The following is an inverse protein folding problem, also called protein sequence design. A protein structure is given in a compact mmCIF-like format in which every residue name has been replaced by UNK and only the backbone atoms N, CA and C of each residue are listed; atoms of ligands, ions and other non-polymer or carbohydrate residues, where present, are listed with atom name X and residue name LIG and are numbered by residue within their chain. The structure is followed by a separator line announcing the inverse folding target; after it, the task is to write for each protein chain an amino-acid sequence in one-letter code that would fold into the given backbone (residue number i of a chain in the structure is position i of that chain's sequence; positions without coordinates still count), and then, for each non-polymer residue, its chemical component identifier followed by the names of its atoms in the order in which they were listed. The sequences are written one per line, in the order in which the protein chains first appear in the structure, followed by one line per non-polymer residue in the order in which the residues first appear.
data_IF_513105754393
#
_entry.id   IF_513105754393
#
_cell.length_a   1.000
_cell.length_b   1.000
_cell.length_c   1.000
_cell.angle_alpha   90.00
_cell.angle_beta   90.00
_cell.angle_gamma   90.00
#
_symmetry.space_group_name_H-M   'P 1'
#
loop_
_entity.id
_entity.type
_entity.pdbx_description
1 polymer ?
#
# COMPACT_ATOMS: atom_id res chain seq x y z
N UNK A 1 -5.75 23.76 -28.49
CA UNK A 1 -4.93 22.36 -27.71
C UNK A 1 -5.50 21.89 -26.43
N UNK A 2 -6.09 20.35 -26.25
CA UNK A 2 -6.64 20.02 -25.21
C UNK A 2 -6.13 19.58 -24.49
N UNK A 3 -5.92 20.35 -23.00
CA UNK A 3 -5.39 19.71 -21.88
C UNK A 3 -5.35 18.51 -21.30
N UNK A 4 -4.45 17.36 -21.40
CA UNK A 4 -4.53 16.21 -21.29
C UNK A 4 -6.06 16.46 -20.06
N UNK A 5 -6.73 15.10 -19.85
CA UNK A 5 -7.24 15.09 -18.09
C UNK A 5 -6.15 15.08 -16.79
N UNK A 6 -6.34 16.18 -16.38
CA UNK A 6 -5.36 15.82 -14.90
C UNK A 6 -5.74 14.03 -14.32
N UNK A 7 -4.47 13.87 -14.98
CA UNK A 7 -4.21 12.42 -14.09
C UNK A 7 -4.54 12.69 -12.41
N UNK A 8 -6.20 12.19 -12.29
CA UNK A 8 -6.61 11.90 -10.94
C UNK A 8 -5.09 11.22 -10.14
N UNK A 9 -4.74 11.65 -9.09
CA UNK A 9 -4.17 10.81 -7.97
C UNK A 9 -4.49 10.10 -7.48
N UNK A 10 -4.03 8.49 -7.44
CA UNK A 10 -4.87 7.76 -6.46
C UNK A 10 -4.88 8.06 -5.38
N UNK A 11 -6.41 8.03 -4.61
CA UNK A 11 -6.90 7.97 -3.19
C UNK A 11 -5.73 6.99 -2.20
N UNK A 12 -5.17 7.34 -1.81
CA UNK A 12 -4.40 6.26 -0.73
C UNK A 12 -5.40 6.18 0.56
N UNK A 13 -5.64 5.38 1.03
CA UNK A 13 -6.71 4.62 1.71
C UNK A 13 -6.38 4.07 3.23
N UNK A 14 -5.17 3.55 3.06
CA UNK A 14 -4.29 3.58 4.40
C UNK A 14 -2.96 2.89 3.87
N UNK A 15 -1.68 3.46 4.98
CA UNK A 15 -0.66 3.31 4.67
C UNK A 15 0.15 2.90 5.92
N UNK A 16 0.71 1.55 5.91
CA UNK A 16 1.38 1.21 7.50
C UNK A 16 2.89 0.84 7.06
N UNK A 17 4.05 1.94 7.85
CA UNK A 17 5.14 1.50 7.64
C UNK A 17 6.01 0.65 9.27
N UNK A 18 6.26 -0.69 8.31
CA UNK A 18 6.74 -1.49 9.25
C UNK A 18 8.36 -1.28 9.46
N UNK A 19 9.23 -1.25 10.63
CA UNK A 19 10.23 -1.65 11.03
C UNK A 19 10.78 -2.93 11.42
N UNK A 20 12.20 -3.17 11.59
CA UNK A 20 12.71 -4.11 11.77
C UNK A 20 14.35 -4.11 11.59
N UNK A 21 14.74 -3.90 13.03
CA UNK A 21 16.48 -3.05 12.57
C UNK A 21 16.12 -2.00 12.06
N UNK A 22 17.58 -1.83 11.15
CA UNK A 22 17.60 -0.52 10.57
C UNK A 22 16.40 -0.75 9.30
N UNK A 23 15.54 -1.75 8.68
CA UNK A 23 14.79 -1.95 7.58
C UNK A 23 13.43 -1.29 8.10
N UNK A 24 13.10 -0.98 6.90
CA UNK A 24 11.86 -0.43 7.17
C UNK A 24 10.99 -0.83 5.40
N UNK A 25 9.57 -1.16 5.22
CA UNK A 25 8.47 -1.65 4.62
C UNK A 25 7.36 -0.53 4.74
N UNK A 26 6.85 -0.34 3.25
CA UNK A 26 5.90 0.21 3.50
C UNK A 26 4.79 -0.94 3.24
N UNK A 27 3.42 -1.21 3.84
CA UNK A 27 2.29 -1.55 3.67
C UNK A 27 1.26 -0.59 2.86
N UNK A 28 1.03 -0.64 2.11
CA UNK A 28 -0.61 0.49 1.65
C UNK A 28 -1.76 -0.01 0.56
N UNK A 29 -2.95 0.30 0.76
CA UNK A 29 -3.75 0.67 -0.12
C UNK A 29 -3.82 1.63 -0.60
N UNK A 30 -4.20 1.66 -1.85
CA UNK A 30 -4.50 2.98 -2.72
C UNK A 30 -5.56 2.74 -3.62
N UNK A 31 -6.65 3.69 -3.40
CA UNK A 31 -7.71 3.73 -4.35
C UNK A 31 -7.40 4.41 -6.39
N UNK A 32 -7.47 3.53 -6.96
CA UNK A 32 -7.47 4.12 -8.35
C UNK A 32 -8.51 4.84 -8.67
N UNK A 33 -8.31 6.20 -9.30
CA UNK A 33 -9.32 6.76 -10.17
C UNK A 33 -10.24 6.33 -11.13
N UNK A 34 -11.17 6.60 -11.43
CA UNK A 34 -12.00 5.74 -12.40
C UNK A 34 -12.03 4.44 -12.64
N UNK A 35 -11.58 3.26 -11.89
CA UNK A 35 -12.22 2.09 -12.42
C UNK A 35 -12.63 1.48 -11.37
N UNK A 36 -12.50 2.13 -10.02
CA UNK A 36 -13.18 1.07 -8.50
C UNK A 36 -12.14 0.06 -8.44
N UNK A 37 -11.09 0.57 -8.91
CA UNK A 37 -10.06 -0.63 -8.65
C UNK A 37 -9.03 -0.46 -7.44
N UNK A 38 -8.49 -0.92 -6.42
CA UNK A 38 -8.12 -1.09 -5.34
C UNK A 38 -6.45 -1.86 -6.03
N UNK A 39 -5.48 -1.24 -5.32
CA UNK A 39 -3.91 -1.18 -5.50
C UNK A 39 -2.96 -1.48 -3.60
N UNK A 40 -3.03 -2.77 -3.66
CA UNK A 40 -2.12 -2.95 -2.58
C UNK A 40 -0.69 -2.87 -3.08
N UNK A 41 0.40 -2.36 -2.42
CA UNK A 41 1.72 -1.92 -2.62
C UNK A 41 2.45 -2.65 -1.45
N UNK A 42 3.71 -3.27 -1.72
CA UNK A 42 4.66 -3.39 -0.34
C UNK A 42 5.84 -3.03 -0.74
N UNK A 43 6.53 -2.29 -0.16
CA UNK A 43 7.80 -1.66 -0.71
C UNK A 43 8.45 -1.14 -0.02
N UNK A 44 9.89 -1.81 0.05
CA UNK A 44 11.15 -1.84 0.97
C UNK A 44 11.23 -0.14 0.34
N UNK A 45 12.18 0.12 1.98
CA UNK A 45 12.72 1.47 1.85
C UNK A 45 14.12 1.80 1.13
N UNK A 46 14.31 0.88 1.36
CA UNK A 46 16.13 0.41 0.76
C UNK A 46 16.14 0.23 -0.96
N UNK A 47 15.14 -0.28 -1.06
CA UNK A 47 15.07 -0.37 -2.46
C UNK A 47 13.37 -0.22 -3.52
N UNK A 48 12.77 0.87 -3.31
CA UNK A 48 11.65 1.40 -3.66
C UNK A 48 11.43 0.22 -5.17
N UNK A 49 12.54 0.03 -6.22
CA UNK A 49 12.31 -0.41 -7.25
C UNK A 49 11.91 -1.73 -6.76
N UNK A 50 12.33 -2.32 -6.06
CA UNK A 50 11.81 -3.56 -5.34
C UNK A 50 10.42 -4.45 -5.11
N UNK A 51 9.86 -2.83 -4.80
CA UNK A 51 8.68 -2.76 -4.44
C UNK A 51 7.33 -4.05 -5.47
N UNK A 52 6.22 -4.49 -4.80
CA UNK A 52 5.46 -5.62 -5.62
C UNK A 52 4.04 -4.69 -5.21
N UNK A 53 3.21 -5.16 -6.38
CA UNK A 53 1.61 -4.27 -5.85
C UNK A 53 0.78 -5.75 -6.23
N UNK A 54 -0.24 -5.37 -6.06
CA UNK A 54 -1.12 -6.22 -6.48
C UNK A 54 -2.98 -5.44 -6.69
N UNK A 55 -3.42 -5.99 -7.77
CA UNK A 55 -4.63 -5.35 -7.95
C UNK A 55 -5.99 -6.09 -7.56
N UNK A 56 -6.96 -5.36 -6.80
CA UNK A 56 -8.09 -5.85 -6.17
C UNK A 56 -9.16 -5.17 -7.04
N UNK A 57 -10.80 -5.48 -7.23
CA UNK A 57 -11.86 -5.39 -7.66
C UNK A 57 -12.67 -4.75 -6.80
N UNK A 58 -12.20 -4.99 -5.26
CA UNK A 58 -13.12 -4.70 -4.30
C UNK A 58 -12.54 -4.30 -3.34
N UNK A 59 -12.68 -3.70 -2.35
CA UNK A 59 -12.32 -2.88 -0.79
C UNK A 59 -11.79 -3.54 0.19
N UNK A 60 -12.46 -4.48 0.07
CA UNK A 60 -12.76 -5.62 1.12
C UNK A 60 -11.29 -6.76 0.79
N UNK A 61 -11.20 -7.73 -0.56
CA UNK A 61 -10.36 -8.15 -0.71
C UNK A 61 -8.79 -7.25 -0.55
N UNK A 62 -8.84 -6.23 -0.99
CA UNK A 62 -7.42 -5.31 -0.66
C UNK A 62 -7.39 -4.98 1.01
N UNK A 63 -8.28 -5.09 1.93
CA UNK A 63 -7.82 -4.81 3.07
C UNK A 63 -7.80 -6.27 3.89
N UNK A 64 -8.35 -7.23 2.98
CA UNK A 64 -8.47 -8.60 4.26
C UNK A 64 -6.78 -9.23 3.72
N UNK A 65 -5.87 -8.67 2.33
CA UNK A 65 -4.99 -9.33 2.02
C UNK A 65 -4.26 -8.12 2.80
N UNK A 66 -4.04 -6.83 3.01
CA UNK A 66 -3.35 -6.43 3.64
C UNK A 66 -2.98 -6.26 5.42
N UNK A 67 -4.13 -6.73 5.85
CA UNK A 67 -4.24 -7.36 7.23
C UNK A 67 -3.57 -8.76 7.69
N UNK A 68 -3.59 -9.50 6.55
CA UNK A 68 -3.11 -10.91 6.50
C UNK A 68 -1.71 -10.77 6.23
N UNK A 69 -0.96 -9.80 5.12
CA UNK A 69 0.28 -9.21 5.66
C UNK A 69 1.02 -8.81 6.70
N UNK A 70 0.30 -7.54 7.19
CA UNK A 70 0.29 -6.81 8.21
C UNK A 70 0.88 -8.29 9.59
N UNK A 71 -0.20 -8.99 9.40
CA UNK A 71 0.11 -10.31 10.68
C UNK A 71 1.16 -11.26 10.48
N UNK A 72 1.53 -11.34 9.58
CA UNK A 72 2.83 -12.07 9.22
C UNK A 72 4.03 -11.08 9.66
N UNK A 73 3.98 -10.10 8.74
CA UNK A 73 5.35 -8.87 9.41
C UNK A 73 5.49 -9.20 10.75
N UNK A 74 4.22 -8.97 11.24
CA UNK A 74 4.74 -8.82 13.46
C UNK A 74 4.74 -10.56 13.39
N UNK A 75 4.39 -11.13 13.04
CA UNK A 75 4.84 -12.70 13.54
C UNK A 75 6.09 -13.29 12.94
N UNK A 76 6.77 -11.95 12.23
CA UNK A 76 8.04 -12.38 11.59
C UNK A 76 9.17 -10.99 12.24
N UNK A 77 8.62 -10.60 13.40
CA UNK A 77 9.44 -9.31 13.99
C UNK A 77 9.73 -7.82 13.90
N UNK A 78 8.87 -7.75 12.99
CA UNK A 78 8.45 -6.48 12.29
C UNK A 78 7.46 -5.83 13.14
N UNK A 79 7.61 -4.72 13.45
CA UNK A 79 6.62 -3.61 14.63
C UNK A 79 6.33 -2.30 13.78
N UNK A 80 4.97 -1.84 13.59
CA UNK A 80 4.76 -0.57 13.15
C UNK A 80 5.48 0.86 13.72
N UNK A 81 5.60 1.81 12.98
CA UNK A 81 7.04 2.65 13.02
C UNK A 81 5.93 3.72 12.88
N UNK A 82 5.13 3.80 11.49
CA UNK A 82 3.76 4.63 11.38
C UNK A 82 3.16 4.53 10.81
N UNK A 83 1.63 4.94 10.81
CA UNK A 83 0.37 4.48 10.18
C UNK A 83 -0.40 6.24 9.52
N UNK A 84 -0.96 6.27 8.28
CA UNK A 84 -1.87 6.94 8.18
C UNK A 84 -3.21 6.31 7.79
N UNK A 85 -4.17 6.71 7.67
CA UNK A 85 -5.58 6.49 6.92
C UNK A 85 -6.60 7.03 6.89
N UNK A 86 -6.80 7.49 5.30
CA UNK A 86 -7.76 8.29 5.34
C UNK A 86 -9.38 7.98 4.94
#
# INVERSE_FOLDING_TARGET
MRRPPAQSQPRRLIRWIFQRGNQRLTCRVDQRPGDHAFTLALVPHSNVGAGIAETFTSAWSAFRRHAIIASELRRSGWTLAAYTAD
#
